data_IF_113970642177
#
_entry.id   IF_113970642177
#
_cell.length_a   1.000
_cell.length_b   1.000
_cell.length_c   1.000
_cell.angle_alpha   90.00
_cell.angle_beta   90.00
_cell.angle_gamma   90.00
#
_symmetry.space_group_name_H-M   'P 1'
#
loop_
_entity.id
_entity.type
_entity.pdbx_description
1 polymer ?
#
# COMPACT_ATOMS: atom_id res chain seq x y z
N UNK A 1 4.72 -6.98 23.27
CA UNK A 1 4.67 -8.00 21.91
C UNK A 1 3.15 -7.24 21.39
N UNK A 2 3.24 -6.93 19.97
CA UNK A 2 1.79 -6.38 18.98
C UNK A 2 1.20 -7.64 18.60
N UNK A 3 0.05 -7.18 19.37
CA UNK A 3 -1.13 -8.81 19.45
C UNK A 3 -1.65 -8.76 18.56
N UNK A 4 -2.17 -7.69 17.59
CA UNK A 4 -3.36 -7.40 16.68
C UNK A 4 -2.39 -8.17 15.19
N UNK A 5 -2.86 -8.46 14.62
CA UNK A 5 -2.86 -8.34 13.05
C UNK A 5 -3.04 -7.33 12.86
N UNK A 6 -1.61 -6.89 11.11
CA UNK A 6 -1.53 -6.26 10.71
C UNK A 6 -2.48 -5.95 9.58
N UNK A 7 -2.44 -4.66 9.25
CA UNK A 7 -3.29 -3.97 7.93
C UNK A 7 -2.17 -3.57 6.53
N UNK A 8 -1.86 -4.65 5.73
CA UNK A 8 -1.05 -3.78 4.55
C UNK A 8 -1.77 -3.16 3.50
N UNK A 9 -1.57 -2.22 3.58
CA UNK A 9 -2.22 -1.50 1.87
C UNK A 9 -1.08 -1.20 0.88
N UNK A 10 -1.30 -1.84 -0.19
CA UNK A 10 -0.64 -1.96 -1.28
C UNK A 10 -1.07 -1.76 -2.89
N UNK A 11 -0.26 -1.17 -3.57
CA UNK A 11 -1.00 -1.92 -4.77
C UNK A 11 0.05 -1.02 -5.84
N UNK A 12 0.13 -0.33 -7.43
CA UNK A 12 0.95 -0.35 -8.22
C UNK A 12 1.07 1.38 -7.31
N UNK A 13 2.06 1.85 -7.22
CA UNK A 13 2.23 3.86 -7.64
C UNK A 13 1.85 4.12 -8.33
N UNK A 14 0.87 4.93 -7.79
CA UNK A 14 0.20 6.45 -8.30
C UNK A 14 -1.41 5.77 -8.80
N UNK A 15 -0.96 4.58 -7.81
CA UNK A 15 -3.13 3.88 -7.78
C UNK A 15 -4.19 4.59 -6.68
N UNK A 16 -3.47 5.45 -5.87
CA UNK A 16 -4.55 6.10 -4.83
C UNK A 16 -4.00 5.78 -3.90
N UNK A 17 -3.78 4.77 -2.96
CA UNK A 17 -2.85 4.17 -1.99
C UNK A 17 -2.88 5.12 -0.89
N UNK A 18 -2.86 6.36 -1.05
CA UNK A 18 -2.44 7.34 -0.15
C UNK A 18 -3.50 7.87 0.85
N UNK A 19 -4.80 7.74 -0.15
CA UNK A 19 -6.05 8.38 0.48
C UNK A 19 -7.12 7.25 1.46
N UNK A 20 -6.30 6.04 0.74
CA UNK A 20 -6.87 4.44 1.47
C UNK A 20 -6.58 4.81 3.00
N UNK A 21 -4.83 4.53 2.81
CA UNK A 21 -4.35 4.95 4.05
C UNK A 21 -4.75 5.90 4.99
N UNK A 22 -4.65 7.16 4.43
CA UNK A 22 -5.64 8.33 4.99
C UNK A 22 -6.86 7.68 5.90
N UNK A 23 -7.66 7.21 5.14
CA UNK A 23 -9.09 7.33 5.76
C UNK A 23 -8.80 5.97 6.85
N UNK A 24 -8.31 4.62 6.85
CA UNK A 24 -8.12 3.76 7.70
C UNK A 24 -6.92 4.85 9.10
N UNK A 25 -6.40 5.27 8.58
CA UNK A 25 -5.55 5.90 9.64
C UNK A 25 -6.50 6.71 10.47
N UNK A 26 -7.44 7.56 10.05
CA UNK A 26 -8.48 8.52 10.73
C UNK A 26 -8.91 7.60 11.55
N UNK A 27 -9.68 6.24 10.81
CA UNK A 27 -10.87 5.05 11.69
C UNK A 27 -9.73 4.67 12.90
N UNK A 28 -8.67 4.71 13.09
CA UNK A 28 -7.71 4.07 14.74
C UNK A 28 -6.76 3.42 14.21
N UNK A 29 -6.50 3.00 12.75
CA UNK A 29 -5.39 2.50 12.62
C UNK A 29 -3.77 3.40 12.92
N UNK A 30 -2.99 2.83 13.57
CA UNK A 30 -1.89 3.13 14.16
C UNK A 30 -0.80 3.01 13.07
N UNK A 31 0.24 4.31 12.59
CA UNK A 31 0.76 4.47 11.20
C UNK A 31 2.19 4.40 11.92
N UNK A 32 2.56 4.87 13.11
CA UNK A 32 3.68 5.20 13.47
C UNK A 32 4.35 6.90 12.67
N UNK A 33 5.37 6.97 12.50
CA UNK A 33 5.93 8.26 11.64
C UNK A 33 6.02 8.10 10.19
N UNK A 34 5.38 8.84 9.75
CA UNK A 34 5.07 8.46 8.51
C UNK A 34 5.59 9.67 7.19
N UNK A 35 5.38 9.80 6.08
CA UNK A 35 5.87 10.37 5.30
C UNK A 35 4.69 11.33 5.01
N UNK A 36 4.54 11.66 3.54
CA UNK A 36 3.30 12.75 2.97
C UNK A 36 2.49 11.56 1.94
N UNK A 37 3.43 10.55 1.92
CA UNK A 37 2.45 9.52 1.36
C UNK A 37 1.91 8.54 2.00
N UNK A 38 1.78 8.89 3.52
CA UNK A 38 1.19 7.82 4.26
C UNK A 38 2.21 6.46 4.52
N UNK A 39 3.66 6.43 4.39
CA UNK A 39 4.68 5.42 4.60
C UNK A 39 5.27 5.61 5.68
N UNK A 40 5.58 4.31 6.51
CA UNK A 40 6.00 4.28 7.65
C UNK A 40 7.57 4.67 7.59
N UNK A 41 8.56 5.84 7.84
CA UNK A 41 9.83 6.21 7.81
C UNK A 41 10.85 5.52 8.20
N UNK A 42 10.89 4.87 9.32
CA UNK A 42 12.19 3.71 9.47
C UNK A 42 11.63 2.41 8.85
N UNK A 43 10.47 1.57 8.94
CA UNK A 43 10.17 0.47 7.92
C UNK A 43 10.50 0.99 6.21
N UNK A 44 9.96 1.68 5.74
CA UNK A 44 10.66 2.80 4.55
C UNK A 44 11.94 2.28 3.96
N UNK A 45 13.06 2.83 5.19
CA UNK A 45 14.43 2.68 5.31
C UNK A 45 14.86 0.97 5.04
N UNK A 46 14.43 0.20 6.16
CA UNK A 46 14.35 -1.05 6.20
C UNK A 46 14.69 -1.29 4.67
N UNK A 47 13.19 -1.47 4.60
CA UNK A 47 12.85 -1.72 2.92
C UNK A 47 13.83 -1.46 2.32
N UNK A 48 14.64 -0.33 2.10
CA UNK A 48 15.65 0.66 1.25
C UNK A 48 16.99 -0.66 0.98
N UNK A 49 16.74 -0.67 2.46
CA UNK A 49 18.11 -1.82 2.77
C UNK A 49 17.76 -3.44 2.19
N UNK A 50 16.82 -3.77 2.45
CA UNK A 50 15.97 -5.36 1.94
C UNK A 50 16.42 -5.42 0.20
N UNK A 51 15.58 -4.30 -0.37
CA UNK A 51 15.87 -4.18 -1.93
C UNK A 51 17.17 -3.95 -2.29
N UNK A 52 18.22 -3.23 -2.24
CA UNK A 52 19.33 -3.25 -2.07
C UNK A 52 20.29 -4.82 -2.47
N UNK A 53 19.97 -5.52 -0.85
CA UNK A 53 20.36 -6.89 -0.57
C UNK A 53 20.23 -8.01 -2.04
N UNK A 54 18.71 -7.36 -2.32
CA UNK A 54 18.12 -8.90 -3.36
C UNK A 54 18.48 -8.23 -5.01
N UNK A 55 19.02 -7.16 -5.09
CA UNK A 55 19.50 -6.16 -6.15
C UNK A 55 18.09 -5.91 -6.71
N UNK A 56 17.06 -5.84 -6.25
CA UNK A 56 16.23 -4.57 -6.89
C UNK A 56 16.27 -3.38 -6.78
N UNK A 57 15.37 -2.56 -7.23
CA UNK A 57 15.20 -0.81 -7.53
C UNK A 57 14.65 -0.60 -5.66
N UNK A 58 15.15 0.37 -5.53
CA UNK A 58 15.14 1.09 -3.99
C UNK A 58 13.72 1.60 -4.18
N UNK A 59 13.55 1.51 -5.43
CA UNK A 59 11.84 2.56 -5.65
C UNK A 59 10.73 1.86 -6.26
N UNK A 60 11.03 0.45 -6.49
CA UNK A 60 10.27 -0.35 -6.44
C UNK A 60 9.67 -0.24 -8.21
N UNK A 61 10.58 0.09 -9.00
CA UNK A 61 10.20 0.62 -10.38
C UNK A 61 10.59 -0.20 -11.00
N UNK A 62 12.38 -0.64 -11.16
CA UNK A 62 12.78 -1.78 -12.21
C UNK A 62 14.56 -1.51 -11.79
N UNK A 63 14.81 -2.85 -11.39
CA UNK A 63 14.23 -4.31 -11.71
C UNK A 63 13.41 -4.46 -10.16
N UNK A 64 12.07 -5.16 -10.80
CA UNK A 64 11.54 -5.74 -9.18
C UNK A 64 12.26 -6.92 -9.03
N UNK A 65 11.56 -6.97 -7.68
CA UNK A 65 12.37 -8.69 -6.41
C UNK A 65 11.30 -9.35 -7.26
N UNK A 66 12.55 -11.05 -7.63
CA UNK A 66 11.34 -12.51 -7.89
C UNK A 66 10.82 -12.73 -6.74
N UNK A 67 9.15 -12.73 -6.84
CA UNK A 67 8.86 -13.44 -5.65
C UNK A 67 9.53 -15.26 -5.52
N UNK A 68 10.37 -15.35 -6.54
CA UNK A 68 10.71 -16.81 -6.34
C UNK A 68 12.30 -17.06 -5.87
N UNK A 69 12.57 -15.77 -5.50
CA UNK A 69 14.48 -15.74 -5.20
C UNK A 69 14.61 -15.00 -4.08
N UNK A 70 13.00 -14.37 -3.13
CA UNK A 70 13.15 -13.49 -2.45
C UNK A 70 14.19 -14.56 -0.87
N UNK A 71 15.00 -13.42 -0.45
CA UNK A 71 15.53 -13.85 0.88
C UNK A 71 14.62 -13.75 1.98
N UNK A 72 13.96 -14.77 2.65
CA UNK A 72 13.32 -14.69 3.87
C UNK A 72 13.84 -14.30 5.02
N UNK A 73 13.89 -13.19 5.91
CA UNK A 73 14.90 -13.12 6.86
C UNK A 73 14.00 -13.45 8.40
N UNK A 74 14.85 -14.54 9.07
CA UNK A 74 13.92 -14.92 9.94
C UNK A 74 13.42 -14.11 10.92
N UNK A 75 14.37 -12.95 11.31
CA UNK A 75 14.02 -11.95 12.39
C UNK A 75 12.97 -10.41 12.02
N UNK A 76 12.50 -10.81 10.47
CA UNK A 76 11.57 -9.73 10.16
C UNK A 76 10.52 -9.11 11.02
N UNK A 77 10.07 -10.11 11.45
CA UNK A 77 8.79 -9.40 12.36
C UNK A 77 9.15 -9.01 13.48
N UNK A 78 10.38 -9.77 14.38
CA UNK A 78 10.65 -8.82 15.06
C UNK A 78 11.43 -7.03 15.28
N UNK A 79 12.06 -7.30 13.84
CA UNK A 79 12.22 -6.03 13.55
C UNK A 79 11.54 -4.81 13.05
N UNK A 80 9.82 -5.42 12.70
CA UNK A 80 9.13 -4.51 12.55
C UNK A 80 8.51 -4.18 13.66
N UNK A 81 8.20 -5.26 14.77
CA UNK A 81 7.72 -4.90 16.23
C UNK A 81 8.10 -3.92 16.91
N UNK A 82 10.01 -3.71 17.04
CA UNK A 82 10.84 -3.42 17.50
C UNK A 82 10.76 -2.14 17.14
N UNK A 83 10.83 -1.28 15.74
CA UNK A 83 10.43 0.10 15.16
C UNK A 83 9.22 0.23 15.53
N UNK A 84 8.08 -0.25 15.63
CA UNK A 84 6.71 0.09 15.91
C UNK A 84 6.60 0.65 17.66
N UNK A 85 7.30 -0.11 18.47
CA UNK A 85 6.88 -0.41 19.84
C UNK A 85 8.09 1.05 20.25
N UNK A 86 9.20 1.41 19.36
CA UNK A 86 10.04 2.30 19.51
C UNK A 86 9.49 4.00 19.27
N UNK A 87 8.22 3.63 18.22
CA UNK A 87 7.31 4.72 17.71
C UNK A 87 5.75 4.57 18.86
N UNK A 88 6.01 4.03 19.71
CA UNK A 88 5.05 3.93 20.95
C UNK A 88 3.90 3.31 20.39
N UNK A 89 3.54 2.19 19.48
CA UNK A 89 2.63 1.21 18.95
C UNK A 89 2.53 0.33 20.07
N UNK A 90 1.17 0.14 20.85
CA UNK A 90 0.99 -0.89 22.31
C UNK A 90 0.20 -2.02 21.64
N UNK A 91 -0.16 -3.17 22.99
CA UNK A 91 -0.53 -4.51 22.02
C UNK A 91 -2.39 -4.28 21.79
N UNK A 92 -3.01 -2.90 22.07
CA UNK A 92 -4.11 -2.73 21.87
C UNK A 92 -4.65 -1.97 20.38
N UNK A 93 -3.39 -1.60 19.90
CA UNK A 93 -3.20 -0.75 18.63
C UNK A 93 -3.20 -1.57 17.25
N UNK A 94 -4.32 -1.89 16.26
CA UNK A 94 -4.37 -1.82 15.49
C UNK A 94 -3.39 -1.45 14.36
N UNK A 95 -2.27 -1.59 14.35
CA UNK A 95 -1.24 -1.04 12.94
C UNK A 95 -1.62 -1.11 11.50
N UNK A 96 -1.39 -0.50 10.68
CA UNK A 96 -1.32 -0.54 9.51
C UNK A 96 0.31 -0.24 8.95
N UNK A 97 0.93 -0.67 7.70
CA UNK A 97 1.70 -0.40 7.06
C UNK A 97 1.27 0.30 5.01
N UNK A 98 1.98 0.57 4.86
CA UNK A 98 0.72 1.32 3.67
C UNK A 98 2.46 1.65 2.29
N UNK A 99 2.38 0.71 1.44
CA UNK A 99 3.79 1.00 0.51
C UNK A 99 3.55 0.03 -0.93
N UNK A 100 3.53 0.51 -2.17
CA UNK A 100 3.57 -0.20 -3.47
C UNK A 100 4.42 -1.26 -2.91
N UNK A 101 5.80 -0.95 -2.65
CA UNK A 101 7.02 -2.29 -2.33
C UNK A 101 6.19 -3.90 -1.55
N UNK A 102 5.29 -3.21 -0.58
CA UNK A 102 4.83 -4.59 -0.34
C UNK A 102 4.46 -5.57 -1.18
N UNK A 103 3.30 -5.54 -1.79
CA UNK A 103 3.32 -6.59 -3.17
C UNK A 103 3.98 -6.99 -3.42
N UNK A 104 5.41 -6.55 -3.89
CA UNK A 104 6.68 -6.85 -4.30
C UNK A 104 7.17 -8.10 -3.95
N UNK A 105 7.54 -7.90 -2.48
CA UNK A 105 8.07 -9.04 -1.64
C UNK A 105 6.93 -9.56 -1.15
N UNK A 106 5.76 -9.79 -1.01
CA UNK A 106 4.28 -10.47 -0.60
C UNK A 106 4.82 -11.80 0.62
N UNK A 107 5.66 -12.64 0.01
CA UNK A 107 6.14 -13.49 0.61
C UNK A 107 6.80 -13.04 2.06
N UNK A 108 7.87 -12.37 1.89
CA UNK A 108 8.59 -11.82 3.20
C UNK A 108 7.52 -11.93 4.45
N UNK A 109 6.57 -10.63 3.82
CA UNK A 109 5.47 -10.07 4.96
C UNK A 109 4.40 -11.37 5.30
N UNK A 110 3.76 -12.38 4.18
CA UNK A 110 3.22 -13.68 4.70
C UNK A 110 3.42 -14.51 5.55
N UNK A 111 5.27 -14.90 5.74
CA UNK A 111 5.78 -15.50 6.63
C UNK A 111 5.85 -14.77 7.66
N UNK A 112 6.11 -13.65 7.83
CA UNK A 112 6.19 -12.81 8.86
C UNK A 112 4.48 -13.03 9.93
N UNK A 113 3.89 -12.45 8.84
CA UNK A 113 2.64 -12.07 9.66
C UNK A 113 1.16 -12.73 8.59
N UNK A 114 1.38 -13.93 8.69
CA UNK A 114 0.54 -14.98 7.92
C UNK A 114 -1.57 -14.64 8.43
N UNK A 115 -1.43 -13.62 9.21
CA UNK A 115 -2.71 -13.30 9.64
C UNK A 115 -3.09 -12.00 9.56
N UNK A 116 -2.36 -11.47 8.96
CA UNK A 116 -2.43 -10.01 8.31
C UNK A 116 -3.26 -9.79 7.17
N UNK A 117 -4.33 -8.78 7.18
CA UNK A 117 -5.44 -8.09 6.49
C UNK A 117 -4.84 -7.61 5.37
N UNK A 118 -4.74 -7.54 4.13
CA UNK A 118 -4.56 -6.52 2.74
C UNK A 118 -5.28 -5.93 1.92
N UNK A 119 -5.23 -4.87 1.74
CA UNK A 119 -5.82 -3.94 0.97
C UNK A 119 -4.74 -3.60 -0.07
N UNK A 120 -5.68 -3.89 -1.27
CA UNK A 120 -5.19 -4.27 -2.65
C UNK A 120 -5.97 -3.04 -3.48
N UNK A 121 -4.92 -1.68 -3.69
CA UNK A 121 -5.94 -0.76 -4.18
C UNK A 121 -5.65 -0.65 -5.54
N UNK A 122 -6.67 -0.19 -6.47
CA UNK A 122 -6.63 -0.67 -7.77
C UNK A 122 -6.94 0.34 -8.65
N UNK A 123 -6.64 0.75 -9.75
CA UNK A 123 -7.43 1.62 -10.21
C UNK A 123 -6.87 1.13 -11.86
N UNK A 124 -7.40 1.79 -12.62
CA UNK A 124 -7.48 2.04 -14.31
C UNK A 124 -6.29 2.25 -14.30
N UNK A 125 -6.03 0.87 -15.44
CA UNK A 125 -4.00 1.10 -15.91
C UNK A 125 -3.71 2.12 -16.68
N UNK A 126 -4.44 2.66 -17.95
CA UNK A 126 -3.88 3.94 -18.44
C UNK A 126 -4.18 5.36 -17.41
N UNK A 127 -4.54 5.35 -16.20
CA UNK A 127 -5.02 6.40 -15.66
C UNK A 127 -3.66 6.43 -14.68
N UNK A 128 -3.23 5.11 -14.60
CA UNK A 128 -1.63 4.93 -13.53
C UNK A 128 -0.68 5.19 -14.31
N UNK A 129 -0.62 5.28 -15.70
CA UNK A 129 0.65 4.64 -16.78
C UNK A 129 0.66 7.13 -16.73
N UNK A 130 -0.26 6.95 -17.63
CA UNK A 130 -0.39 8.89 -16.91
C UNK A 130 0.00 9.37 -16.27
N UNK A 131 -0.33 8.95 -15.06
CA UNK A 131 0.31 9.54 -13.82
C UNK A 131 1.38 9.60 -13.73
N UNK A 132 2.42 7.91 -13.84
CA UNK A 132 3.58 7.97 -14.01
C UNK A 132 4.21 8.83 -14.74
N UNK A 133 4.26 9.17 -15.90
CA UNK A 133 4.49 9.79 -16.76
C UNK A 133 4.70 11.33 -16.85
N UNK A 134 3.68 11.81 -15.48
CA UNK A 134 3.78 12.97 -14.91
C UNK A 134 4.62 13.38 -13.58
N UNK A 135 5.15 11.80 -13.03
CA UNK A 135 5.69 12.40 -12.40
C UNK A 135 7.07 12.28 -11.83
N UNK A 136 7.58 13.24 -11.36
CA UNK A 136 8.86 13.32 -11.72
C UNK A 136 9.83 12.25 -10.95
N UNK A 137 9.63 11.77 -10.02
CA UNK A 137 10.43 10.36 -9.43
C UNK A 137 9.91 9.13 -10.15
N UNK A 138 9.46 8.84 -10.84
CA UNK A 138 8.96 7.93 -11.36
C UNK A 138 9.54 7.56 -13.20
N UNK A 139 10.74 7.05 -13.14
CA UNK A 139 12.01 7.07 -13.84
C UNK A 139 12.22 6.03 -14.64
N UNK A 140 11.76 4.65 -14.44
CA UNK A 140 12.47 3.52 -15.13
C UNK A 140 11.76 3.33 -16.72
N UNK A 141 10.71 4.28 -16.73
CA UNK A 141 10.15 4.29 -17.76
C UNK A 141 9.99 5.85 -18.49
N UNK A 142 9.88 5.57 -20.20
CA UNK A 142 9.54 7.17 -20.80
C UNK A 142 8.74 7.00 -21.23
N UNK A 143 7.99 6.14 -21.56
CA UNK A 143 7.46 5.85 -22.47
C UNK A 143 5.78 5.16 -21.83
N UNK A 144 4.68 4.87 -22.50
CA UNK A 144 3.52 4.25 -22.30
C UNK A 144 3.97 2.55 -22.02
N UNK A 145 4.54 2.21 -23.15
CA UNK A 145 4.92 0.68 -23.16
C UNK A 145 5.27 0.25 -21.89
N UNK A 146 6.45 0.55 -21.60
CA UNK A 146 7.14 0.29 -20.34
C UNK A 146 6.40 0.60 -18.93
N UNK A 147 5.70 1.48 -19.09
CA UNK A 147 5.16 1.58 -17.58
C UNK A 147 3.72 0.36 -17.80
N UNK A 148 3.39 -0.04 -19.10
CA UNK A 148 2.00 -0.59 -18.84
C UNK A 148 2.39 -1.93 -18.92
N UNK A 149 3.90 -2.51 -19.18
CA UNK A 149 4.26 -3.83 -18.56
C UNK A 149 5.14 -3.70 -16.99
N UNK A 150 5.40 -2.66 -16.68
CA UNK A 150 5.33 -2.43 -15.04
C UNK A 150 3.96 -2.92 -14.38
N UNK A 151 2.64 -2.21 -14.93
CA UNK A 151 1.69 -2.47 -14.57
C UNK A 151 1.20 -3.96 -14.56
N UNK A 152 1.53 -4.58 -16.08
CA UNK A 152 1.13 -5.61 -15.71
C UNK A 152 1.66 -6.59 -14.78
N UNK A 153 3.34 -6.65 -14.43
CA UNK A 153 4.21 -7.37 -13.38
C UNK A 153 3.13 -7.14 -12.22
N UNK A 154 3.08 -5.59 -11.83
CA UNK A 154 1.89 -5.66 -10.31
C UNK A 154 0.95 -6.53 -10.12
N UNK A 155 0.07 -6.26 -11.98
CA UNK A 155 -0.98 -6.75 -11.54
C UNK A 155 -1.13 -8.38 -11.67
N UNK A 156 -0.53 -8.96 -11.79
CA UNK A 156 0.52 -10.58 -11.61
C UNK A 156 0.93 -10.99 -10.48
N UNK A 157 1.68 -10.45 -9.68
CA UNK A 157 1.86 -10.28 -8.19
C UNK A 157 0.11 -10.34 -7.08
N UNK A 158 -0.79 -9.18 -7.51
CA UNK A 158 -1.68 -9.62 -6.76
C UNK A 158 -2.53 -10.73 -7.30
N UNK A 159 -2.58 -11.10 -8.82
CA UNK A 159 -2.92 -12.66 -9.23
C UNK A 159 -2.36 -13.77 -8.01
N UNK A 160 -1.02 -13.36 -8.00
CA UNK A 160 -0.35 -14.81 -6.92
C UNK A 160 -0.25 -14.43 -5.33
N UNK A 161 -0.74 -13.44 -4.95
CA UNK A 161 -1.30 -13.57 -3.91
C UNK A 161 -2.67 -13.52 -3.85
N UNK A 162 -4.02 -13.16 -4.24
CA UNK A 162 -4.63 -13.86 -4.20
C UNK A 162 -4.99 -15.51 -4.66
N UNK A 163 -4.29 -16.58 -5.30
CA UNK A 163 -3.87 -17.09 -6.03
C UNK A 163 -3.37 -18.43 -4.62
N UNK A 164 -2.87 -17.55 -4.00
CA UNK A 164 -1.74 -18.07 -2.38
C UNK A 164 -2.76 -18.19 -1.44
N UNK A 165 -3.79 -17.76 -1.43
CA UNK A 165 -5.05 -17.56 -0.52
C UNK A 165 -4.51 -16.43 0.59
N UNK A 166 -3.95 -15.20 0.52
CA UNK A 166 -3.96 -13.99 0.78
C UNK A 166 -5.01 -13.68 1.66
N UNK A 167 -5.11 -13.05 2.94
CA UNK A 167 -6.61 -12.35 3.13
C UNK A 167 -6.52 -11.13 2.82
N UNK A 168 -7.15 -10.67 1.45
CA UNK A 168 -7.34 -9.78 0.80
C UNK A 168 -8.25 -9.07 0.42
N UNK A 169 -8.69 -8.33 0.54
CA UNK A 169 -9.85 -6.64 -0.51
C UNK A 169 -9.12 -6.17 -1.14
N UNK A 170 -10.04 -5.56 -2.36
CA UNK A 170 -9.50 -5.04 -3.54
C UNK A 170 -10.42 -3.42 -3.19
N UNK A 171 -9.81 -2.44 -3.43
CA UNK A 171 -10.47 -1.28 -3.44
C UNK A 171 -10.26 -0.34 -4.37
N UNK A 172 -10.65 0.83 -4.96
CA UNK A 172 -11.29 1.29 -6.34
C UNK A 172 -11.31 2.52 -5.92
N UNK A 173 -10.20 3.71 -5.13
CA UNK A 173 -10.35 4.77 -5.10
C UNK A 173 -11.23 5.27 -5.71
N UNK A 174 -11.41 5.78 -7.41
CA UNK A 174 -12.04 5.90 -7.90
C UNK A 174 -13.87 6.52 -8.13
N UNK A 175 -13.95 5.35 -6.84
CA UNK A 175 -15.25 5.08 -6.29
C UNK A 175 -15.95 6.38 -5.56
N UNK A 176 -14.72 6.66 -4.96
CA UNK A 176 -14.35 7.76 -3.57
C UNK A 176 -14.68 8.70 -4.60
N UNK A 177 -14.51 9.24 -5.73
CA UNK A 177 -14.26 10.09 -6.44
C UNK A 177 -15.43 10.55 -6.63
N UNK A 178 -16.36 9.55 -6.95
CA UNK A 178 -18.08 9.94 -7.82
C UNK A 178 -18.66 9.82 -6.14
N UNK A 179 -18.64 9.56 -5.20
CA UNK A 179 -18.86 9.93 -3.75
C UNK A 179 -19.88 8.78 -3.14
N UNK A 180 -19.11 7.72 -4.09
CA UNK A 180 -19.62 6.24 -3.69
C UNK A 180 -18.83 5.47 -2.54
N UNK A 181 -19.38 5.82 -0.97
CA UNK A 181 -18.31 5.34 -0.24
C UNK A 181 -18.71 3.90 0.15
N UNK A 182 -19.11 3.30 -0.41
CA UNK A 182 -19.92 2.12 0.00
C UNK A 182 -18.99 0.91 0.18
N UNK A 183 -18.05 0.37 -0.95
CA UNK A 183 -16.94 -0.46 -0.89
C UNK A 183 -16.41 -0.21 0.51
N UNK A 184 -15.85 1.38 0.47
CA UNK A 184 -14.99 1.69 1.82
C UNK A 184 -15.56 1.85 2.56
N UNK A 185 -16.56 2.00 3.25
CA UNK A 185 -17.35 1.39 4.88
C UNK A 185 -17.44 -0.34 5.39
N UNK A 186 -17.52 -0.73 3.57
CA UNK A 186 -17.46 -2.54 4.06
C UNK A 186 -16.03 -2.99 4.40
N UNK A 187 -15.11 -2.03 3.60
CA UNK A 187 -13.75 -2.53 3.96
C UNK A 187 -12.83 -2.26 5.45
N UNK A 188 -13.62 -1.01 5.82
CA UNK A 188 -13.36 -0.48 7.10
C UNK A 188 -13.83 -1.70 8.21
N UNK A 189 -15.47 -1.52 8.19
CA UNK A 189 -16.00 -3.00 8.76
C UNK A 189 -15.58 -4.01 8.85
N UNK A 190 -15.08 -4.38 7.64
CA UNK A 190 -14.07 -5.56 8.01
C UNK A 190 -12.86 -5.53 8.27
N UNK A 191 -12.13 -4.34 8.27
CA UNK A 191 -10.71 -4.46 9.10
C UNK A 191 -10.93 -4.20 10.93
N UNK A 192 -12.44 -4.48 11.46
CA UNK A 192 -12.35 -4.28 12.82
C UNK A 192 -12.86 -2.52 13.25
N UNK A 193 -12.21 -1.95 12.19
CA UNK A 193 -12.78 -0.50 12.39
C UNK A 193 -13.78 0.14 12.12
N UNK A 194 -14.52 1.45 12.88
CA UNK A 194 -15.47 2.20 12.86
C UNK A 194 -15.22 3.56 11.51
N UNK A 195 -16.50 3.55 10.48
CA UNK A 195 -16.43 4.26 9.63
C UNK A 195 -17.46 5.81 10.50
N UNK A 196 -16.84 7.53 10.38
CA UNK A 196 -16.92 8.41 10.99
C UNK A 196 -17.64 8.98 9.38
N UNK A 197 -18.54 9.61 9.26
CA UNK A 197 -19.08 10.64 8.33
C UNK A 197 -18.38 11.65 8.21
N UNK A 198 -17.53 11.95 9.37
CA UNK A 198 -16.20 13.32 8.89
C UNK A 198 -15.75 12.65 8.50
N UNK A 199 -15.05 11.79 7.64
CA UNK A 199 -14.38 11.36 7.01
C UNK A 199 -14.44 11.85 5.86
N UNK A 200 -15.89 11.82 4.95
CA UNK A 200 -16.59 12.67 4.00
C UNK A 200 -15.75 13.81 3.64
N UNK A 201 -15.40 14.86 5.11
CA UNK A 201 -15.08 16.19 4.77
C UNK A 201 -13.52 15.96 4.49
N UNK A 202 -13.00 14.81 4.65
CA UNK A 202 -11.49 14.87 4.52
C UNK A 202 -11.14 14.59 3.11
N UNK A 203 -12.24 13.54 2.77
CA UNK A 203 -11.96 12.84 1.53
C UNK A 203 -12.17 13.67 0.41
N UNK A 204 -13.44 14.49 0.62
CA UNK A 204 -14.01 15.05 -0.82
C UNK A 204 -12.86 16.42 -1.16
N UNK A 205 -12.44 17.41 -0.23
CA UNK A 205 -11.12 18.07 -0.88
C UNK A 205 -10.18 17.28 -1.66
N UNK A 206 -9.52 15.87 -1.04
CA UNK A 206 -8.81 15.54 -2.02
C UNK A 206 -8.95 14.74 -3.02
N UNK A 207 -10.02 14.45 -3.37
CA UNK A 207 -10.65 14.20 -4.53
C UNK A 207 -11.12 15.12 -5.81
N UNK A 208 -11.34 16.65 -5.14
CA UNK A 208 -11.50 17.47 -5.55
C UNK A 208 -10.20 17.84 -6.93
N UNK A 209 -9.11 17.89 -6.05
CA UNK A 209 -7.76 17.98 -7.03
C UNK A 209 -7.92 17.03 -8.21
N UNK A 210 -8.52 15.80 -7.73
CA UNK A 210 -8.47 14.70 -9.24
C UNK A 210 -9.40 14.89 -9.70
N UNK A 211 -10.58 15.46 -9.82
CA UNK A 211 -11.85 16.09 -10.90
C UNK A 211 -11.55 17.21 -11.53
N UNK A 212 -10.80 18.46 -11.08
CA UNK A 212 -10.21 19.10 -11.88
C UNK A 212 -9.04 18.78 -13.05
N UNK A 213 -8.02 18.01 -12.76
CA UNK A 213 -7.67 17.43 -13.90
C UNK A 213 -8.07 16.28 -14.65
N UNK A 214 -9.45 15.98 -14.23
CA UNK A 214 -10.02 15.66 -15.14
C UNK A 214 -10.94 16.42 -16.49
N UNK A 215 -10.89 17.59 -16.53
CA UNK A 215 -12.04 18.61 -17.08
C UNK A 215 -11.59 19.41 -17.66
N UNK A 216 -9.68 19.35 -17.99
CA UNK A 216 -8.85 20.77 -18.49
C UNK A 216 -8.13 19.91 -20.05
#
# INVERSE_FOLDING_TARGET
MLNKSPIFITGCERSGSTIIAKIISHCGAFTGTITEMYENIEVKGLLDSYYDLVGADIRGQHPLPSTKKLIIPTNWKQTIADILVEEKCNEENLWMLKGSRLCQIWPVWQYAFPNAKWIIVRRRTPDIIDSCLKTGYMRAYKDKEGWLGWVHEHENLFVEMIEAGINCKQVWPERLATGDYTQMKETIEWLGLTWNDDLIKIIEPLMWNSRQRKGA
#
